data_IF_553880136039
#
_entry.id   IF_553880136039
#
_cell.length_a   1.000
_cell.length_b   1.000
_cell.length_c   1.000
_cell.angle_alpha   90.00
_cell.angle_beta   90.00
_cell.angle_gamma   90.00
#
_symmetry.space_group_name_H-M   'P 1'
#
loop_
_entity.id
_entity.type
_entity.pdbx_description
1 polymer ?
#
# COMPACT_ATOMS: atom_id res chain seq x y z
N UNK A 1 13.52 7.91 -37.19
CA UNK A 1 13.56 8.58 -35.65
C UNK A 1 12.26 9.03 -35.06
N UNK A 2 10.76 9.08 -36.03
CA UNK A 2 9.88 9.02 -35.69
C UNK A 2 9.24 8.22 -35.19
N UNK A 3 9.24 7.35 -35.53
CA UNK A 3 8.32 5.66 -34.96
C UNK A 3 9.03 5.46 -33.69
N UNK A 4 10.49 5.79 -33.34
CA UNK A 4 10.92 5.51 -31.75
C UNK A 4 10.29 6.47 -31.13
N UNK A 5 10.51 7.31 -31.33
CA UNK A 5 9.72 8.89 -30.23
C UNK A 5 8.46 8.72 -30.05
N UNK A 6 7.42 7.99 -30.91
CA UNK A 6 5.80 7.72 -30.87
C UNK A 6 5.62 6.33 -29.39
N UNK A 7 7.00 5.45 -30.12
CA UNK A 7 6.69 4.01 -29.40
C UNK A 7 6.86 4.67 -27.81
N UNK A 8 8.00 5.26 -27.21
CA UNK A 8 8.22 5.80 -26.06
C UNK A 8 7.47 6.36 -25.28
N UNK A 9 6.47 7.46 -26.11
CA UNK A 9 5.70 8.00 -25.68
C UNK A 9 5.02 7.75 -25.33
N UNK A 10 3.81 6.50 -26.11
CA UNK A 10 3.01 5.77 -25.98
C UNK A 10 3.27 4.93 -24.49
N UNK A 11 3.97 4.76 -24.29
CA UNK A 11 4.80 3.81 -23.24
C UNK A 11 4.74 4.35 -21.61
N UNK A 12 5.36 5.44 -22.10
CA UNK A 12 4.75 6.35 -20.78
C UNK A 12 3.65 7.24 -20.40
N UNK A 13 2.59 6.78 -21.55
CA UNK A 13 0.87 7.21 -21.29
C UNK A 13 0.34 6.26 -20.78
N UNK A 14 0.78 5.03 -21.19
CA UNK A 14 0.38 3.78 -20.82
C UNK A 14 0.65 3.35 -18.99
N UNK A 15 2.00 3.90 -19.12
CA UNK A 15 2.57 3.99 -17.57
C UNK A 15 1.78 4.85 -16.51
N UNK A 16 1.70 6.09 -17.13
CA UNK A 16 0.60 7.09 -16.96
C UNK A 16 -0.62 6.64 -16.58
N UNK A 17 -1.47 6.06 -18.10
CA UNK A 17 -3.11 5.28 -17.59
C UNK A 17 -3.05 4.69 -16.64
N UNK A 18 -1.91 3.83 -16.21
CA UNK A 18 -1.76 2.60 -15.70
C UNK A 18 -1.92 3.11 -13.93
N UNK A 19 -0.87 4.02 -13.77
CA UNK A 19 -0.83 4.82 -12.34
C UNK A 19 -1.92 5.66 -12.04
N UNK A 20 -2.80 6.49 -12.96
CA UNK A 20 -4.17 7.02 -13.14
C UNK A 20 -5.40 5.94 -12.60
N UNK A 21 -5.49 4.86 -13.71
CA UNK A 21 -6.03 3.62 -13.18
C UNK A 21 -6.01 2.88 -11.57
N UNK A 22 -4.43 2.62 -10.99
CA UNK A 22 -4.24 2.39 -10.04
C UNK A 22 -4.92 3.42 -9.19
N UNK A 23 -4.93 4.40 -8.98
CA UNK A 23 -5.11 5.70 -8.43
C UNK A 23 -6.63 5.55 -8.42
N UNK A 24 -7.07 5.76 -8.87
CA UNK A 24 -8.67 5.40 -9.09
C UNK A 24 -9.21 3.81 -8.68
N UNK A 25 -8.71 3.13 -8.65
CA UNK A 25 -8.61 2.09 -7.86
C UNK A 25 -8.74 2.06 -6.81
N UNK A 26 -7.55 2.36 -5.91
CA UNK A 26 -6.86 2.88 -5.01
C UNK A 26 -8.26 4.05 -3.91
N UNK A 27 -8.45 5.01 -4.69
CA UNK A 27 -9.89 6.02 -4.23
C UNK A 27 -11.32 4.77 -4.10
N UNK A 28 -11.54 4.26 -5.34
CA UNK A 28 -12.19 3.35 -5.20
C UNK A 28 -12.63 2.38 -4.14
N UNK A 29 -11.47 1.55 -3.57
CA UNK A 29 -11.11 0.76 -2.89
C UNK A 29 -11.13 1.48 -1.16
N UNK A 30 -10.63 2.50 -1.00
CA UNK A 30 -11.11 2.92 -0.17
C UNK A 30 -12.31 3.64 0.10
N UNK A 31 -13.14 3.73 -1.00
CA UNK A 31 -14.89 3.88 -0.14
C UNK A 31 -15.45 2.90 -0.54
N UNK A 32 -14.90 1.73 -1.03
CA UNK A 32 -15.59 0.08 -0.81
C UNK A 32 -15.20 -0.30 0.73
N UNK A 33 -13.96 0.03 1.39
CA UNK A 33 -13.41 -0.17 2.34
C UNK A 33 -14.54 0.62 3.55
N UNK A 34 -14.62 1.82 3.16
CA UNK A 34 -15.81 2.86 4.04
C UNK A 34 -17.30 2.29 4.27
N UNK A 35 -17.38 1.51 3.23
CA UNK A 35 -19.02 1.07 2.74
C UNK A 35 -19.28 -0.66 3.59
N UNK A 36 -17.88 -1.27 3.79
CA UNK A 36 -17.94 -2.87 4.19
C UNK A 36 -17.49 -2.41 5.52
N UNK A 37 -16.49 -1.81 6.34
CA UNK A 37 -15.81 -1.48 7.61
C UNK A 37 -16.57 -0.12 7.98
N UNK A 38 -17.68 -0.14 8.58
CA UNK A 38 -17.89 1.19 8.94
C UNK A 38 -17.61 1.41 10.33
N UNK A 39 -16.61 2.70 10.80
CA UNK A 39 -16.28 3.19 11.73
C UNK A 39 -17.13 2.93 13.28
N UNK A 40 -16.81 1.74 13.92
CA UNK A 40 -17.82 1.37 14.81
C UNK A 40 -18.36 2.23 15.91
N UNK A 41 -19.78 2.07 15.72
CA UNK A 41 -20.19 3.64 16.88
C UNK A 41 -19.86 3.51 18.07
N UNK A 42 -20.03 4.39 18.77
CA UNK A 42 -19.22 4.78 20.12
C UNK A 42 -19.63 4.05 21.18
N UNK A 43 -21.01 3.37 20.72
CA UNK A 43 -21.67 2.69 22.24
C UNK A 43 -21.81 1.28 21.88
N UNK A 44 -20.90 0.66 21.49
CA UNK A 44 -20.42 -1.00 21.62
C UNK A 44 -19.51 -1.21 22.95
N UNK A 45 -18.70 -0.66 23.16
CA UNK A 45 -17.82 -0.65 24.02
C UNK A 45 -17.96 -0.16 25.56
N UNK A 46 -19.00 0.02 26.16
CA UNK A 46 -19.59 0.47 27.66
C UNK A 46 -18.86 -0.58 28.67
N UNK A 47 -17.53 -1.29 28.49
CA UNK A 47 -17.00 -1.84 29.72
C UNK A 47 -15.51 -0.99 29.88
N UNK A 48 -15.45 -1.27 31.53
CA UNK A 48 -14.23 -0.46 31.94
C UNK A 48 -12.99 -0.17 31.27
N UNK A 49 -12.80 -0.59 29.84
CA UNK A 49 -11.56 -0.24 29.40
C UNK A 49 -11.63 0.61 28.54
N UNK A 50 -10.66 1.55 28.35
CA UNK A 50 -10.74 2.94 27.99
C UNK A 50 -9.59 2.14 26.70
N UNK A 51 -10.18 2.38 25.59
CA UNK A 51 -9.79 2.05 24.22
C UNK A 51 -8.56 3.35 23.27
N UNK A 52 -8.53 3.96 24.23
CA UNK A 52 -7.23 4.54 23.72
C UNK A 52 -6.06 3.95 24.16
N UNK A 53 -6.28 3.27 25.81
CA UNK A 53 -5.21 2.67 26.19
C UNK A 53 -5.27 1.50 25.82
N UNK A 54 -6.18 0.82 25.71
CA UNK A 54 -5.80 -0.75 24.23
C UNK A 54 -5.58 -0.32 22.69
N UNK A 55 -5.90 0.83 22.87
CA UNK A 55 -4.65 1.36 20.98
C UNK A 55 -3.25 1.44 21.34
N UNK A 56 -3.04 2.19 22.90
CA UNK A 56 -1.51 2.58 22.91
C UNK A 56 -0.86 1.31 23.58
N UNK A 57 -1.86 0.80 24.40
CA UNK A 57 -0.87 -0.63 24.58
C UNK A 57 -0.72 -1.73 23.55
N UNK A 58 -1.87 -1.95 23.01
CA UNK A 58 -1.75 -3.23 21.52
C UNK A 58 -1.48 -2.78 20.25
N UNK A 59 -2.51 -1.73 20.07
CA UNK A 59 -3.09 -1.42 18.43
C UNK A 59 -1.49 -0.71 17.63
N UNK A 60 -1.07 0.26 18.54
CA UNK A 60 -0.36 0.89 17.75
C UNK A 60 0.84 0.08 17.28
N UNK A 61 1.08 -0.80 18.79
CA UNK A 61 2.86 -1.73 18.16
C UNK A 61 2.52 -2.56 17.53
N UNK A 62 1.35 -2.85 17.45
CA UNK A 62 0.49 -4.54 16.43
C UNK A 62 0.98 -3.82 15.06
N UNK A 63 0.49 -2.65 14.43
CA UNK A 63 -0.24 -1.87 13.42
C UNK A 63 1.65 -1.43 12.73
N UNK A 64 2.12 -0.57 13.79
CA UNK A 64 3.73 -0.50 13.51
C UNK A 64 4.07 -1.74 13.15
N UNK A 65 4.66 -2.47 14.07
CA UNK A 65 5.29 -3.64 13.55
C UNK A 65 5.55 -4.29 12.26
N UNK A 66 3.63 -4.74 12.01
CA UNK A 66 3.47 -4.87 10.88
C UNK A 66 3.58 -4.44 9.48
N UNK A 67 3.71 -2.98 9.68
CA UNK A 67 3.85 -2.40 8.51
C UNK A 67 5.55 -2.11 8.13
N UNK A 68 6.08 -2.19 9.18
CA UNK A 68 7.95 -2.20 9.23
C UNK A 68 8.16 -3.44 8.36
N UNK A 69 7.42 -4.73 9.08
CA UNK A 69 7.78 -6.06 8.22
C UNK A 69 7.12 -6.15 6.20
N UNK A 70 6.25 -5.16 6.62
CA UNK A 70 5.35 -5.20 5.13
C UNK A 70 6.05 -4.27 4.16
N UNK A 71 6.31 -3.22 4.88
CA UNK A 71 7.71 -1.97 4.01
C UNK A 71 9.23 -2.89 3.82
N UNK A 72 9.70 -3.95 4.84
CA UNK A 72 11.01 -4.31 4.30
C UNK A 72 10.61 -5.64 3.55
N UNK A 73 9.80 -6.27 3.47
CA UNK A 73 9.27 -6.96 2.57
C UNK A 73 9.52 -6.62 1.20
N UNK A 74 8.44 -5.84 0.88
CA UNK A 74 8.00 -4.92 -0.55
C UNK A 74 9.51 -4.42 -1.05
N UNK A 75 10.09 -4.11 -0.16
CA UNK A 75 11.85 -3.23 -0.38
C UNK A 75 12.59 -4.40 -1.13
N UNK A 76 12.50 -5.59 -0.21
CA UNK A 76 13.37 -6.71 -0.88
C UNK A 76 13.03 -6.65 -1.74
N UNK A 77 11.56 -7.50 -1.95
CA UNK A 77 11.10 -7.76 -3.05
C UNK A 77 11.65 -7.35 -4.63
N UNK A 78 10.89 -5.71 -4.35
CA UNK A 78 11.28 -4.65 -5.49
C UNK A 78 12.83 -4.50 -6.04
N UNK A 79 13.75 -4.72 -4.86
CA UNK A 79 15.05 -4.44 -5.14
C UNK A 79 15.64 -5.90 -6.19
N UNK A 80 15.11 -6.95 -5.14
CA UNK A 80 15.12 -8.73 -5.81
C UNK A 80 14.74 -8.56 -7.39
N UNK A 81 13.41 -8.23 -7.82
CA UNK A 81 13.33 -8.13 -9.11
C UNK A 81 13.95 -7.48 -10.06
N UNK A 82 13.66 -6.20 -9.65
CA UNK A 82 14.87 -5.41 -10.36
C UNK A 82 16.11 -5.91 -11.20
N UNK A 83 16.84 -6.25 -9.91
CA UNK A 83 18.08 -6.83 -10.17
C UNK A 83 17.82 -8.29 -11.13
N UNK A 84 17.18 -9.24 -10.64
CA UNK A 84 16.51 -10.56 -11.73
C UNK A 84 16.02 -10.22 -12.92
N UNK A 85 15.53 -9.01 -12.76
CA UNK A 85 15.11 -8.83 -14.59
C UNK A 85 15.76 -8.57 -15.61
N UNK A 86 17.23 -7.91 -14.83
CA UNK A 86 18.15 -7.89 -16.15
C UNK A 86 19.10 -8.78 -16.35
N UNK A 87 19.01 -9.99 -15.19
CA UNK A 87 19.39 -11.55 -15.51
C UNK A 87 19.12 -12.48 -16.35
N UNK A 88 17.58 -12.68 -15.68
CA UNK A 88 16.67 -13.68 -16.53
C UNK A 88 15.92 -13.08 -17.45
N UNK A 89 15.06 -11.69 -17.86
CA UNK A 89 14.17 -11.50 -18.49
C UNK A 89 15.13 -10.88 -20.25
N UNK A 90 16.39 -10.49 -19.97
CA UNK A 90 17.08 -9.93 -20.47
C UNK A 90 16.52 -8.07 -21.37
N UNK A 91 16.35 -7.45 -20.07
CA UNK A 91 15.32 -6.66 -20.42
C UNK A 91 15.00 -5.79 -21.91
N UNK A 92 16.41 -5.55 -22.49
CA UNK A 92 16.62 -4.85 -23.70
C UNK A 92 15.92 -5.72 -25.22
N UNK A 93 15.76 -7.28 -24.64
CA UNK A 93 16.13 -8.19 -25.84
C UNK A 93 14.59 -9.09 -25.73
N UNK A 94 13.90 -8.49 -24.47
CA UNK A 94 12.74 -9.24 -24.73
C UNK A 94 11.51 -8.81 -25.30
N UNK A 95 10.29 -9.20 -25.24
CA UNK A 95 9.02 -8.58 -26.21
C UNK A 95 8.07 -7.67 -25.20
N UNK A 96 8.04 -6.49 -26.45
CA UNK A 96 7.22 -5.49 -25.49
C UNK A 96 6.53 -5.54 -24.43
N UNK A 97 5.34 -6.54 -24.29
CA UNK A 97 4.54 -7.07 -23.63
C UNK A 97 5.04 -7.86 -22.47
N UNK A 98 6.36 -8.54 -21.87
CA UNK A 98 6.60 -8.90 -21.03
C UNK A 98 7.36 -7.61 -20.03
N UNK A 99 7.95 -6.76 -20.92
CA UNK A 99 8.36 -5.59 -20.49
C UNK A 99 7.13 -4.75 -19.84
N UNK A 100 6.33 -4.54 -20.34
CA UNK A 100 5.22 -3.84 -19.53
C UNK A 100 4.32 -4.93 -18.49
N UNK A 101 4.91 -5.72 -18.48
CA UNK A 101 4.09 -6.45 -17.07
C UNK A 101 5.28 -6.73 -16.14
N UNK A 102 6.28 -6.59 -16.68
CA UNK A 102 7.44 -6.07 -15.10
C UNK A 102 7.35 -4.74 -14.30
N UNK A 103 7.19 -3.64 -15.77
CA UNK A 103 7.22 -2.16 -14.96
C UNK A 103 5.78 -1.85 -14.44
N UNK A 104 4.78 -2.66 -14.93
CA UNK A 104 3.00 -2.49 -14.35
C UNK A 104 3.32 -3.32 -12.47
N UNK A 105 4.29 -4.09 -12.83
CA UNK A 105 4.88 -5.06 -11.46
C UNK A 105 5.36 -3.94 -10.44
N UNK A 106 5.90 -3.46 -11.03
CA UNK A 106 7.41 -2.58 -10.44
C UNK A 106 6.14 -1.38 -10.30
N UNK A 107 5.57 -0.89 -10.89
CA UNK A 107 4.54 0.08 -10.08
C UNK A 107 3.63 0.32 -9.28
N UNK A 108 2.73 -1.35 -9.00
CA UNK A 108 2.42 -1.66 -8.10
C UNK A 108 3.07 -1.69 -7.00
N UNK A 109 4.30 -2.48 -7.23
CA UNK A 109 5.25 -2.70 -5.41
C UNK A 109 5.34 -1.28 -5.06
N UNK A 110 5.73 -0.20 -5.71
CA UNK A 110 6.04 1.22 -6.07
C UNK A 110 4.74 1.81 -5.03
N UNK A 111 3.71 1.82 -5.32
CA UNK A 111 1.98 2.17 -4.62
C UNK A 111 1.91 1.49 -3.57
N UNK A 112 2.11 0.03 -3.53
CA UNK A 112 2.14 -0.53 -1.95
C UNK A 112 2.79 -0.01 -0.93
N UNK A 113 4.60 0.25 -1.06
CA UNK A 113 5.51 1.16 -0.31
C UNK A 113 4.56 2.09 0.02
N UNK A 114 4.04 3.00 -0.51
CA UNK A 114 3.32 4.57 -0.53
C UNK A 114 2.45 4.34 0.61
N UNK A 115 1.40 3.78 -0.05
CA UNK A 115 0.33 3.21 0.83
C UNK A 115 0.94 2.76 1.92
N UNK A 116 1.57 1.67 2.43
CA UNK A 116 1.99 1.47 4.15
C UNK A 116 2.69 2.69 4.20
N UNK A 117 3.69 3.58 3.81
CA UNK A 117 4.30 4.44 4.49
C UNK A 117 2.97 5.45 4.99
N UNK A 118 2.37 6.04 4.25
CA UNK A 118 0.78 6.43 4.69
C UNK A 118 0.38 6.16 5.46
N UNK A 119 -0.43 4.72 5.44
CA UNK A 119 -0.60 4.13 6.58
C UNK A 119 0.37 4.17 8.41
N UNK A 120 1.63 3.81 7.95
CA UNK A 120 2.40 4.55 9.07
C UNK A 120 2.82 5.54 9.79
N UNK A 121 2.36 6.47 9.06
CA UNK A 121 2.53 8.22 9.11
C UNK A 121 1.18 8.44 9.89
N UNK A 122 0.20 7.68 9.58
CA UNK A 122 -1.19 7.69 10.22
C UNK A 122 -1.51 7.54 11.55
N UNK A 123 -1.08 6.38 11.57
CA UNK A 123 -0.42 5.69 13.34
C UNK A 123 0.13 6.36 14.35
N UNK A 124 1.74 6.82 13.58
CA UNK A 124 2.01 7.70 14.15
C UNK A 124 1.10 8.99 14.39
N UNK A 125 0.49 9.89 14.19
CA UNK A 125 -0.48 10.63 14.87
C UNK A 125 -1.44 10.35 15.19
N UNK A 126 -2.12 9.30 14.90
CA UNK A 126 -3.39 8.60 16.04
C UNK A 126 -3.00 8.49 17.29
N UNK A 127 -1.56 8.06 17.91
CA UNK A 127 -0.50 8.03 19.00
C UNK A 127 -0.94 9.28 19.96
N UNK A 128 -0.31 10.06 19.24
CA UNK A 128 -0.60 11.53 20.26
C UNK A 128 -1.85 11.96 20.49
N UNK A 129 -2.52 11.84 20.11
CA UNK A 129 -4.41 12.16 20.05
C UNK A 129 -5.23 10.94 20.59
N UNK A 130 -4.40 9.44 21.00
CA UNK A 130 -5.10 8.57 22.41
C UNK A 130 -4.44 8.81 23.02
N UNK A 131 -2.96 9.65 23.58
CA UNK A 131 -2.78 9.98 24.65
C UNK A 131 -3.24 10.92 25.21
N UNK A 132 -3.53 11.65 24.57
CA UNK A 132 -4.48 13.25 24.66
C UNK A 132 -5.78 12.86 25.44
N UNK A 133 -6.66 11.57 24.69
CA UNK A 133 -8.10 11.35 25.52
C UNK A 133 -7.84 10.54 26.41
N UNK A 134 -6.70 9.39 26.57
CA UNK A 134 -6.67 8.94 27.78
C UNK A 134 -6.01 9.86 29.31
N UNK A 135 -5.45 10.47 29.23
CA UNK A 135 -5.38 11.58 30.12
C UNK A 135 -6.73 12.44 30.65
N UNK A 136 -7.27 12.58 29.54
CA UNK A 136 -8.31 13.67 29.91
C UNK A 136 -9.57 12.78 30.35
N UNK A 137 -9.48 11.15 30.08
CA UNK A 137 -10.32 10.26 30.98
C UNK A 137 -9.86 9.80 32.46
N UNK A 138 -8.33 9.84 32.36
CA UNK A 138 -8.25 10.04 33.94
C UNK A 138 -8.05 10.93 34.78
N UNK A 139 -8.02 12.40 34.70
CA UNK A 139 -7.88 13.43 35.30
C UNK A 139 -9.36 14.16 34.90
N UNK A 140 -10.46 13.48 34.52
CA UNK A 140 -11.92 14.40 34.71
C UNK A 140 -11.65 15.97 34.30
N UNK A 141 -10.82 15.97 33.52
CA UNK A 141 -10.84 16.92 32.48
C UNK A 141 -12.15 17.68 31.24
N UNK A 142 -12.19 18.83 30.88
CA UNK A 142 -13.30 18.43 30.04
C UNK A 142 -12.89 18.00 28.29
N UNK A 143 -13.67 17.07 28.55
CA UNK A 143 -13.81 16.30 27.24
C UNK A 143 -13.91 17.12 25.49
N UNK A 144 -12.21 16.96 25.06
CA UNK A 144 -12.61 17.34 23.79
C UNK A 144 -12.32 16.13 23.06
N UNK A 145 -13.70 15.70 22.11
CA UNK A 145 -13.81 14.88 21.67
C UNK A 145 -12.76 14.77 20.41
N UNK A 146 -11.20 14.50 20.86
CA UNK A 146 -10.30 14.15 19.85
C UNK A 146 -10.17 12.84 19.13
N UNK A 147 -11.29 12.71 17.94
CA UNK A 147 -11.35 11.08 17.62
C UNK A 147 -10.01 10.98 17.01
N UNK A 148 -9.11 9.88 18.03
CA UNK A 148 -8.04 9.27 17.45
C UNK A 148 -8.44 8.08 16.49
N UNK A 149 -9.19 7.68 16.80
CA UNK A 149 -10.28 6.53 15.86
C UNK A 149 -10.20 6.89 14.23
N UNK A 150 -10.10 7.95 13.44
CA UNK A 150 -10.22 8.25 12.32
C UNK A 150 -9.03 7.76 11.62
N UNK A 151 -8.04 8.69 12.41
CA UNK A 151 -5.93 8.03 11.97
C UNK A 151 -5.96 7.06 12.11
N UNK A 152 -6.15 5.98 12.79
CA UNK A 152 -5.80 4.55 13.56
C UNK A 152 -6.82 3.90 12.20
N UNK A 153 -7.96 4.36 12.08
CA UNK A 153 -8.79 3.48 11.06
C UNK A 153 -8.41 3.91 10.12
N UNK A 154 -7.92 4.85 9.43
CA UNK A 154 -7.20 5.30 7.92
C UNK A 154 -5.90 5.19 7.71
N UNK A 155 -4.91 4.49 8.89
CA UNK A 155 -3.62 3.65 9.03
C UNK A 155 -4.02 2.41 8.73
N UNK A 156 -4.75 1.50 9.55
CA UNK A 156 -4.79 0.10 9.31
C UNK A 156 -5.71 -0.05 7.50
N UNK A 157 -6.48 0.81 6.89
CA UNK A 157 -7.16 0.69 4.89
C UNK A 157 -5.95 0.70 4.67
N UNK A 158 -4.91 2.05 4.34
CA UNK A 158 -3.63 2.00 3.38
C UNK A 158 -2.70 0.79 3.90
N UNK A 159 -2.53 0.38 4.91
CA UNK A 159 -2.05 -0.82 4.94
C UNK A 159 -2.65 -1.98 4.50
N UNK A 160 -3.64 -2.43 4.72
CA UNK A 160 -4.84 -3.41 3.45
C UNK A 160 -4.94 -3.06 2.39
N UNK A 161 -4.84 -1.90 1.67
CA UNK A 161 -5.06 -1.16 0.55
C UNK A 161 -3.40 -1.56 -0.18
N UNK A 162 -1.79 -1.62 0.47
CA UNK A 162 -0.57 -1.85 0.33
C UNK A 162 -0.96 -3.48 -0.02
N UNK A 163 -1.19 -3.83 0.85
CA UNK A 163 -1.29 -5.23 0.55
C UNK A 163 -2.05 -6.10 -0.06
N UNK A 164 -2.97 -5.27 -1.11
CA UNK A 164 -3.68 -5.43 -2.17
C UNK A 164 -2.51 -5.61 -3.64
N UNK A 165 -2.25 -3.97 -3.43
CA UNK A 165 -1.08 -3.79 -4.60
C UNK A 165 0.28 -4.65 -4.23
N UNK A 166 0.64 -4.80 -3.06
CA UNK A 166 1.63 -6.01 -3.39
C UNK A 166 1.36 -7.46 -4.06
N UNK A 167 0.28 -7.87 -3.89
CA UNK A 167 -0.18 -9.45 -3.96
C UNK A 167 -0.30 -9.08 -5.56
N UNK A 168 -0.62 -8.01 -5.99
CA UNK A 168 -0.91 -7.70 -7.96
C UNK A 168 0.32 -7.63 -8.56
N UNK A 169 0.89 -6.64 -7.96
CA UNK A 169 2.48 -6.23 -8.33
C UNK A 169 3.33 -7.62 -8.09
N UNK A 170 3.32 -8.86 -7.23
CA UNK A 170 4.04 -10.09 -7.50
C UNK A 170 3.21 -11.27 -8.80
N UNK A 171 1.93 -11.20 -8.68
CA UNK A 171 1.73 -11.67 -9.29
C UNK A 171 1.74 -11.42 -10.72
N UNK A 172 1.79 -9.89 -11.25
CA UNK A 172 2.63 -9.60 -12.61
C UNK A 172 4.14 -9.67 -13.23
N UNK A 173 4.71 -9.65 -12.00
CA UNK A 173 6.62 -9.97 -11.86
C UNK A 173 6.89 -11.55 -12.46
N UNK A 174 5.78 -12.32 -11.63
CA UNK A 174 5.84 -13.72 -11.49
C UNK A 174 5.28 -14.46 -13.17
N UNK A 175 4.24 -13.57 -13.02
CA UNK A 175 3.55 -13.70 -14.84
C UNK A 175 4.73 -13.50 -15.75
N UNK A 176 5.21 -12.25 -15.85
CA UNK A 176 6.41 -11.62 -16.78
C UNK A 176 7.32 -12.59 -16.96
N UNK A 177 7.91 -13.20 -15.45
CA UNK A 177 9.23 -14.27 -15.56
C UNK A 177 8.82 -15.27 -16.10
N UNK A 178 7.68 -16.15 -15.77
CA UNK A 178 7.00 -17.40 -16.59
C UNK A 178 6.91 -17.11 -18.03
N UNK A 179 6.22 -16.47 -18.57
CA UNK A 179 6.08 -15.93 -19.73
C UNK A 179 7.23 -15.39 -20.46
N UNK A 180 8.54 -14.82 -20.28
CA UNK A 180 9.59 -14.49 -20.51
C UNK A 180 10.71 -15.93 -20.62
N UNK A 181 10.44 -16.82 -20.42
CA UNK A 181 11.23 -18.36 -20.25
C UNK A 181 10.16 -18.82 -21.67
N UNK A 182 9.16 -18.71 -22.11
CA UNK A 182 8.51 -19.63 -22.79
C UNK A 182 8.50 -18.70 -24.78
N UNK A 183 8.67 -17.90 -24.15
CA UNK A 183 8.66 -16.81 -25.79
C UNK A 183 10.35 -16.77 -25.53
N UNK A 184 10.91 -17.21 -27.02
CA UNK A 184 12.11 -16.92 -27.26
C UNK A 184 12.11 -15.89 -28.16
N UNK A 185 12.68 -15.10 -27.90
CA UNK A 185 13.47 -13.44 -28.67
C UNK A 185 13.36 -13.84 -30.20
N UNK A 186 12.46 -13.98 -31.11
CA UNK A 186 12.09 -13.38 -32.86
C UNK A 186 13.37 -12.60 -32.86
N UNK A 187 14.29 -13.09 -33.37
CA UNK A 187 16.20 -12.32 -33.95
C UNK A 187 15.53 -11.61 -35.19
#
# INVERSE_FOLDING_TARGET
MKTIFLSSFLQYLVILAIMLLSFGLFHKAFSLIDEYFPIPEKSIMEGEFNDAKLFIVHGYNEIKSLSIQLLTLLTAILIFSVTFSEKIVNFNQTTRSVRLMLVAGWALLMCAIVSDGVGLALNAFALPLALIDLYEHETGAPNYILEFYEPAFNSFKAILISGVFFIYGLIFIVAAGIVSVFIKPSI
#
